data_IF_170133770524
#
_entry.id   IF_170133770524
#
_cell.length_a   1.000
_cell.length_b   1.000
_cell.length_c   1.000
_cell.angle_alpha   90.00
_cell.angle_beta   90.00
_cell.angle_gamma   90.00
#
_symmetry.space_group_name_H-M   'P 1'
#
loop_
_entity.id
_entity.type
_entity.pdbx_description
1 polymer ?
#
# COMPACT_ATOMS: atom_id res chain seq x y z
N UNK A 1 -15.44 -13.04 21.39
CA UNK A 1 -16.51 -12.97 21.13
C UNK A 1 -16.96 -15.17 21.56
N UNK A 2 -18.22 -15.10 22.28
CA UNK A 2 -18.11 -16.95 23.00
C UNK A 2 -19.04 -17.30 21.81
N UNK A 3 -19.25 -18.66 21.81
CA UNK A 3 -20.39 -19.42 20.83
C UNK A 3 -21.24 -19.17 21.59
N UNK A 4 -21.93 -18.68 22.43
CA UNK A 4 -23.15 -18.52 23.31
C UNK A 4 -23.56 -17.00 22.74
N UNK A 5 -22.56 -15.84 22.18
CA UNK A 5 -22.95 -14.57 21.59
C UNK A 5 -23.38 -14.96 20.06
N UNK A 6 -22.90 -15.63 19.50
CA UNK A 6 -22.56 -16.00 18.14
C UNK A 6 -24.19 -16.55 18.00
N UNK A 7 -24.45 -17.79 18.93
CA UNK A 7 -25.85 -18.29 18.66
C UNK A 7 -27.18 -17.27 18.91
N UNK A 8 -26.80 -16.06 20.12
CA UNK A 8 -28.15 -15.44 20.50
C UNK A 8 -28.29 -14.50 19.46
N UNK A 9 -27.57 -13.74 18.66
CA UNK A 9 -27.45 -13.61 17.08
C UNK A 9 -27.91 -14.27 16.02
N UNK A 10 -27.30 -15.23 15.82
CA UNK A 10 -27.70 -16.27 14.83
C UNK A 10 -29.32 -16.95 14.69
N UNK A 11 -29.76 -17.22 16.10
CA UNK A 11 -31.59 -17.66 15.93
C UNK A 11 -32.22 -16.44 15.59
N UNK A 12 -32.27 -15.35 15.73
CA UNK A 12 -33.23 -14.26 14.95
C UNK A 12 -32.95 -14.34 13.45
N UNK A 13 -31.77 -14.95 13.19
CA UNK A 13 -31.29 -14.63 11.94
C UNK A 13 -31.97 -15.60 10.92
N UNK A 14 -31.65 -17.00 11.81
CA UNK A 14 -32.34 -18.09 11.26
C UNK A 14 -33.69 -17.59 11.36
N UNK A 15 -34.23 -17.50 11.94
CA UNK A 15 -35.84 -17.42 12.12
C UNK A 15 -36.93 -16.68 11.19
N UNK A 16 -35.70 -15.65 10.35
CA UNK A 16 -36.22 -14.44 9.69
C UNK A 16 -35.93 -15.28 8.13
N UNK A 17 -35.28 -15.85 8.00
CA UNK A 17 -34.88 -16.45 6.89
C UNK A 17 -35.78 -17.91 6.96
N UNK A 18 -36.38 -18.51 8.25
CA UNK A 18 -37.28 -19.87 7.60
C UNK A 18 -38.71 -19.66 7.75
N UNK A 19 -38.69 -18.35 7.92
CA UNK A 19 -40.40 -17.69 7.33
C UNK A 19 -40.54 -17.81 6.16
N UNK A 20 -41.37 -18.96 5.55
CA UNK A 20 -40.97 -19.42 4.31
C UNK A 20 -41.24 -18.16 2.96
N UNK A 21 -41.78 -17.01 3.13
CA UNK A 21 -41.43 -16.09 2.90
C UNK A 21 -40.79 -15.10 2.20
N UNK A 22 -39.88 -14.82 3.42
CA UNK A 22 -38.35 -14.76 3.44
C UNK A 22 -37.45 -15.47 2.56
N UNK A 23 -37.40 -16.70 2.82
CA UNK A 23 -36.54 -17.96 1.74
C UNK A 23 -36.83 -17.82 0.97
N UNK A 24 -38.04 -17.73 0.34
CA UNK A 24 -38.73 -17.78 -0.90
C UNK A 24 -37.83 -16.22 -1.87
N UNK A 25 -38.24 -15.41 -1.34
CA UNK A 25 -37.72 -14.48 -1.95
C UNK A 25 -36.01 -13.72 -1.77
N UNK A 26 -35.28 -14.36 -0.90
CA UNK A 26 -33.77 -14.84 -1.30
C UNK A 26 -33.80 -15.58 -2.00
N UNK A 27 -34.47 -16.80 -2.38
CA UNK A 27 -34.19 -17.68 -3.47
C UNK A 27 -34.68 -17.66 -4.87
N UNK A 28 -35.37 -16.73 -5.17
CA UNK A 28 -36.20 -16.10 -6.49
C UNK A 28 -35.83 -15.08 -6.72
N UNK A 29 -35.01 -13.86 -5.77
CA UNK A 29 -34.29 -13.02 -6.17
C UNK A 29 -32.63 -13.12 -6.21
N UNK A 30 -32.30 -14.39 -6.78
CA UNK A 30 -31.18 -14.64 -7.11
C UNK A 30 -30.27 -13.63 -8.16
N UNK A 31 -30.93 -12.93 -8.58
CA UNK A 31 -30.63 -12.12 -9.90
C UNK A 31 -30.50 -10.41 -8.69
N UNK A 32 -30.20 -9.96 -7.99
CA UNK A 32 -30.22 -8.11 -7.45
C UNK A 32 -31.20 -7.96 -6.29
N UNK A 33 -31.63 -8.86 -5.58
CA UNK A 33 -31.41 -8.49 -4.08
C UNK A 33 -30.70 -7.76 -3.15
N UNK A 34 -31.41 -6.48 -2.48
CA UNK A 34 -31.13 -5.18 -1.47
C UNK A 34 -30.35 -6.06 -0.28
N UNK A 35 -29.13 -5.59 -0.47
CA UNK A 35 -28.76 -6.15 0.97
C UNK A 35 -29.34 -5.92 2.25
N UNK A 36 -29.05 -7.10 3.31
CA UNK A 36 -30.08 -6.96 4.73
C UNK A 36 -29.41 -6.14 5.22
N UNK A 37 -29.55 -4.77 5.74
CA UNK A 37 -28.59 -4.08 7.25
C UNK A 37 -28.70 -5.42 8.16
N UNK A 38 -27.88 -5.02 8.97
CA UNK A 38 -27.50 -6.03 9.80
C UNK A 38 -26.87 -5.16 11.04
N UNK A 39 -27.89 -4.31 11.81
CA UNK A 39 -27.22 -3.72 13.19
C UNK A 39 -26.06 -4.17 13.93
N UNK A 40 -24.95 -3.42 14.35
CA UNK A 40 -24.05 -4.31 15.14
C UNK A 40 -23.22 -3.19 16.33
N UNK A 41 -24.08 -2.60 16.83
CA UNK A 41 -23.74 -1.46 17.92
C UNK A 41 -21.71 -1.56 17.96
N UNK A 42 -20.80 -2.89 18.04
CA UNK A 42 -19.34 -2.60 18.02
C UNK A 42 -19.17 -2.16 16.72
N UNK A 43 -19.39 -2.52 15.52
CA UNK A 43 -19.29 -2.41 14.37
C UNK A 43 -19.42 -0.94 13.59
N UNK A 44 -20.71 -0.53 13.85
CA UNK A 44 -21.18 0.95 13.96
C UNK A 44 -20.13 1.69 15.06
N UNK A 45 -19.76 1.83 15.90
CA UNK A 45 -19.09 2.22 16.36
C UNK A 45 -17.22 2.38 16.13
N UNK A 46 -17.25 1.31 15.63
CA UNK A 46 -16.07 1.24 14.66
C UNK A 46 -15.35 1.68 13.47
N UNK A 47 -16.84 1.88 12.17
CA UNK A 47 -16.74 2.79 11.85
C UNK A 47 -17.37 3.94 11.90
N UNK A 48 -17.53 4.26 12.44
CA UNK A 48 -18.61 5.83 13.13
C UNK A 48 -17.20 6.91 13.05
N UNK A 49 -17.09 7.85 12.49
CA UNK A 49 -16.20 8.49 11.57
C UNK A 49 -16.08 9.51 13.21
N UNK A 50 -14.89 10.34 13.38
CA UNK A 50 -14.89 11.54 14.08
C UNK A 50 -16.11 12.45 14.29
N UNK A 51 -17.11 12.75 15.13
CA UNK A 51 -17.68 13.95 15.40
C UNK A 51 -18.24 14.99 14.19
N UNK A 52 -16.39 15.69 14.50
CA UNK A 52 -15.89 16.88 13.10
C UNK A 52 -16.47 16.69 11.76
N UNK A 53 -16.50 15.03 11.33
CA UNK A 53 -16.47 14.90 10.31
C UNK A 53 -18.13 13.88 9.63
N UNK A 54 -18.46 13.74 10.70
CA UNK A 54 -19.20 12.80 10.58
C UNK A 54 -20.74 13.22 9.29
N UNK A 55 -21.26 14.33 8.85
CA UNK A 55 -21.84 14.16 7.69
C UNK A 55 -21.04 14.12 6.28
N UNK A 56 -19.71 14.38 6.20
CA UNK A 56 -18.65 14.11 5.23
C UNK A 56 -18.28 12.35 5.10
N UNK A 57 -17.90 11.61 6.17
CA UNK A 57 -18.03 10.51 5.83
C UNK A 57 -18.94 9.56 5.71
N UNK A 58 -20.23 9.90 6.06
CA UNK A 58 -21.58 9.36 5.94
C UNK A 58 -21.72 8.20 5.00
N UNK A 59 -20.94 8.89 3.40
CA UNK A 59 -21.58 7.65 2.18
C UNK A 59 -20.31 6.69 2.69
N UNK A 60 -18.97 7.02 2.85
CA UNK A 60 -18.49 5.94 3.25
C UNK A 60 -18.55 4.82 4.26
N UNK A 61 -18.95 5.46 5.34
CA UNK A 61 -19.54 4.59 6.66
C UNK A 61 -21.06 3.63 5.98
N UNK A 62 -22.21 4.09 5.18
CA UNK A 62 -22.56 3.72 4.45
C UNK A 62 -22.19 2.33 3.34
N UNK A 63 -21.20 2.86 2.69
CA UNK A 63 -20.56 1.96 2.09
C UNK A 63 -19.78 0.60 3.00
N UNK A 64 -19.30 0.63 3.86
CA UNK A 64 -18.62 -0.26 5.15
C UNK A 64 -19.95 -0.96 5.17
N UNK A 65 -21.30 -0.26 5.82
CA UNK A 65 -22.41 -0.73 6.03
C UNK A 65 -23.02 -1.61 5.16
N UNK A 66 -22.93 -1.82 3.42
CA UNK A 66 -23.71 -2.24 2.40
C UNK A 66 -22.41 -3.61 2.40
N UNK A 67 -21.09 -2.92 2.42
CA UNK A 67 -20.25 -4.18 2.26
C UNK A 67 -20.54 -5.53 3.36
N UNK A 68 -20.95 -4.97 4.50
CA UNK A 68 -20.83 -5.86 5.99
C UNK A 68 -21.69 -6.67 5.26
N UNK A 69 -23.19 -6.18 5.04
CA UNK A 69 -24.25 -6.65 4.99
C UNK A 69 -24.39 -7.71 3.71
N UNK A 70 -23.23 -7.37 2.55
CA UNK A 70 -23.58 -8.53 1.97
C UNK A 70 -22.64 -9.67 1.96
N UNK A 71 -21.13 -9.11 2.57
CA UNK A 71 -20.88 -9.96 3.42
C UNK A 71 -21.30 -11.35 3.84
N UNK A 72 -22.22 -10.50 5.18
CA UNK A 72 -23.02 -11.59 6.17
C UNK A 72 -24.30 -12.33 5.18
N UNK A 73 -24.84 -11.67 4.10
CA UNK A 73 -25.43 -12.15 3.62
C UNK A 73 -25.50 -13.53 2.37
N UNK A 74 -23.78 -13.39 1.97
CA UNK A 74 -23.11 -14.38 0.94
C UNK A 74 -23.07 -15.32 1.39
N UNK A 75 -22.52 -15.25 3.23
CA UNK A 75 -21.83 -16.60 3.89
C UNK A 75 -23.44 -17.14 4.55
N UNK A 76 -24.74 -16.25 4.50
CA UNK A 76 -25.43 -17.45 4.94
C UNK A 76 -26.24 -17.83 4.13
N UNK A 77 -26.23 -17.13 3.33
CA UNK A 77 -26.95 -18.20 1.52
C UNK A 77 -25.78 -19.33 1.49
N UNK A 78 -24.17 -19.27 1.42
CA UNK A 78 -23.78 -20.57 1.73
C UNK A 78 -23.79 -21.58 2.61
N UNK A 79 -23.97 -21.17 3.74
CA UNK A 79 -24.52 -21.86 4.64
C UNK A 79 -25.96 -23.03 4.32
N UNK A 80 -27.04 -22.22 4.07
CA UNK A 80 -28.07 -22.43 3.42
C UNK A 80 -28.07 -23.37 2.31
N UNK A 81 -27.06 -23.18 1.42
CA UNK A 81 -27.13 -23.85 0.23
C UNK A 81 -26.33 -24.98 0.38
N UNK A 82 -25.31 -25.16 1.08
CA UNK A 82 -24.93 -26.77 1.94
C UNK A 82 -25.70 -27.11 2.41
N UNK A 83 -26.74 -27.23 3.79
CA UNK A 83 -27.46 -27.88 4.19
C UNK A 83 -28.74 -28.46 3.15
N UNK A 84 -28.92 -27.65 2.30
CA UNK A 84 -29.54 -27.74 1.04
C UNK A 84 -29.39 -28.92 -0.14
N UNK A 85 -27.91 -29.02 -0.31
CA UNK A 85 -27.51 -30.37 -0.66
C UNK A 85 -27.22 -29.59 -2.32
N UNK A 86 -27.24 -28.15 -2.16
CA UNK A 86 -26.89 -27.41 -3.60
C UNK A 86 -25.03 -27.18 -3.60
N UNK A 87 -24.61 -27.04 -4.45
CA UNK A 87 -23.33 -26.37 -5.09
C UNK A 87 -23.28 -25.33 -4.18
N UNK A 88 -22.32 -24.64 -3.54
CA UNK A 88 -21.89 -23.72 -2.84
C UNK A 88 -21.81 -22.21 -3.89
N UNK A 89 -22.50 -21.24 -3.43
CA UNK A 89 -22.37 -20.33 -4.45
C UNK A 89 -21.00 -19.51 -4.12
N UNK A 90 -20.03 -19.59 -5.16
CA UNK A 90 -18.82 -18.91 -5.05
C UNK A 90 -19.12 -17.73 -4.41
N UNK A 91 -18.43 -16.84 -3.04
CA UNK A 91 -18.62 -15.68 -2.43
C UNK A 91 -17.56 -15.19 -4.13
N UNK A 92 -18.28 -14.44 -4.82
CA UNK A 92 -17.43 -13.85 -5.85
C UNK A 92 -17.17 -12.38 -4.90
N UNK A 93 -15.95 -12.01 -4.43
CA UNK A 93 -15.70 -10.49 -4.27
C UNK A 93 -16.48 -9.86 -5.21
N UNK A 94 -17.94 -9.28 -4.90
CA UNK A 94 -17.85 -8.25 -5.33
C UNK A 94 -17.54 -7.36 -6.28
N UNK A 95 -16.71 -7.78 -7.13
CA UNK A 95 -16.32 -6.83 -8.22
C UNK A 95 -16.99 -6.19 -8.40
N UNK A 96 -16.77 -4.46 -8.32
CA UNK A 96 -17.28 -3.22 -8.66
C UNK A 96 -17.87 -2.99 -9.91
N UNK A 97 -18.65 -3.95 -11.13
CA UNK A 97 -19.92 -3.49 -11.40
C UNK A 97 -20.78 -2.75 -10.90
N UNK A 98 -20.77 -2.81 -9.38
CA UNK A 98 -22.04 -1.60 -9.11
C UNK A 98 -20.67 -0.18 -8.82
N UNK A 99 -19.31 -0.26 -9.05
CA UNK A 99 -18.93 1.43 -8.90
C UNK A 99 -18.32 1.54 -9.92
N UNK A 100 -18.82 1.33 -11.02
CA UNK A 100 -17.79 1.93 -11.95
C UNK A 100 -18.41 3.47 -11.60
N UNK A 101 -17.99 4.91 -12.39
CA UNK A 101 -17.84 6.09 -12.08
C UNK A 101 -19.27 6.56 -12.81
N UNK A 102 -19.48 6.03 -14.26
CA UNK A 102 -20.83 6.20 -14.63
C UNK A 102 -22.28 5.96 -14.28
N UNK A 103 -22.00 5.25 -12.93
CA UNK A 103 -23.32 4.79 -12.17
C UNK A 103 -23.53 5.71 -10.66
N UNK A 104 -22.61 5.82 -10.47
CA UNK A 104 -22.79 6.83 -9.15
C UNK A 104 -23.58 8.31 -9.60
N UNK A 105 -24.62 8.40 -8.43
CA UNK A 105 -25.01 9.95 -8.62
C UNK A 105 -24.50 11.24 -8.66
N UNK A 106 -24.45 12.25 -8.76
CA UNK A 106 -23.75 13.30 -8.91
C UNK A 106 -23.37 13.74 -7.62
N UNK A 107 -24.16 13.33 -6.32
CA UNK A 107 -24.07 13.62 -5.10
C UNK A 107 -22.91 12.67 -4.74
N UNK A 108 -22.90 11.55 -5.18
CA UNK A 108 -21.78 10.35 -4.49
C UNK A 108 -20.37 11.07 -5.09
N UNK A 109 -20.28 11.30 -6.68
CA UNK A 109 -19.38 11.91 -6.73
C UNK A 109 -18.60 13.32 -5.95
N UNK A 110 -19.16 13.84 -6.02
CA UNK A 110 -19.36 15.28 -5.14
C UNK A 110 -18.93 14.69 -3.20
N UNK A 111 -19.51 14.19 -2.92
CA UNK A 111 -18.61 13.49 -1.57
C UNK A 111 -17.71 12.70 -1.90
N UNK A 112 -17.10 12.45 -2.94
CA UNK A 112 -15.96 11.35 -3.52
C UNK A 112 -15.25 12.69 -3.28
N UNK A 113 -15.01 13.72 -4.18
CA UNK A 113 -14.39 15.34 -4.06
C UNK A 113 -14.01 15.84 -2.97
N UNK A 114 -15.11 15.68 -2.49
CA UNK A 114 -15.24 16.46 -1.13
C UNK A 114 -14.19 15.50 0.27
N UNK A 115 -14.28 14.65 0.10
CA UNK A 115 -13.20 13.74 1.15
C UNK A 115 -11.75 13.24 0.57
N UNK A 116 -11.43 13.85 -0.72
CA UNK A 116 -10.18 14.05 -0.93
C UNK A 116 -9.83 15.51 -0.48
N UNK A 117 -10.49 16.78 -0.38
CA UNK A 117 -10.13 17.58 -0.33
C UNK A 117 -9.68 17.61 1.38
N UNK A 118 -11.19 17.02 2.19
CA UNK A 118 -10.84 17.14 3.81
C UNK A 118 -9.36 16.32 3.74
N UNK A 119 -9.04 15.53 3.73
CA UNK A 119 -7.97 14.36 3.90
C UNK A 119 -6.27 15.52 3.46
N UNK A 120 -7.08 16.35 2.72
CA UNK A 120 -5.98 17.65 2.65
C UNK A 120 -5.99 18.74 3.02
N UNK A 121 -6.73 18.93 3.69
CA UNK A 121 -6.65 19.80 4.96
C UNK A 121 -6.73 19.82 6.23
N UNK A 122 -6.55 18.01 6.68
CA UNK A 122 -6.42 17.95 8.19
C UNK A 122 -5.08 17.44 8.30
N UNK A 123 -4.01 17.96 8.02
CA UNK A 123 -3.14 18.12 8.86
C UNK A 123 -2.21 19.87 9.22
N UNK A 124 -2.88 20.10 10.13
CA UNK A 124 -2.04 21.30 10.48
C UNK A 124 -1.51 21.19 11.81
N UNK A 125 -1.13 19.70 12.42
CA UNK A 125 -0.55 19.65 13.82
C UNK A 125 0.73 18.83 13.81
N UNK A 126 1.65 18.56 13.10
CA UNK A 126 2.85 18.17 13.04
C UNK A 126 3.72 19.22 14.13
N UNK A 127 3.50 20.16 14.34
CA UNK A 127 4.83 21.32 14.98
C UNK A 127 5.08 20.81 16.39
N UNK A 128 4.69 20.14 17.17
CA UNK A 128 5.08 20.16 18.66
C UNK A 128 5.56 18.73 18.91
N UNK A 129 6.19 18.08 18.26
CA UNK A 129 7.46 16.91 18.36
C UNK A 129 8.43 17.52 19.06
N UNK A 130 9.23 17.62 20.06
CA UNK A 130 10.29 17.88 20.52
C UNK A 130 11.66 17.47 19.59
N UNK A 131 12.64 18.36 19.65
CA UNK A 131 14.04 18.06 18.57
C UNK A 131 13.69 16.34 18.16
N UNK A 132 13.84 15.95 17.11
CA UNK A 132 13.94 14.60 16.82
C UNK A 132 15.91 14.11 17.13
N UNK A 133 15.76 13.33 18.20
CA UNK A 133 16.76 12.92 18.30
C UNK A 133 17.15 11.53 17.60
N UNK A 134 17.32 11.55 16.43
CA UNK A 134 17.74 10.43 15.64
C UNK A 134 18.31 8.80 16.07
N UNK A 135 16.67 8.53 15.85
CA UNK A 135 16.93 7.04 16.87
C UNK A 135 17.96 6.28 15.57
N UNK A 136 19.28 6.27 16.52
CA UNK A 136 20.48 5.12 15.34
C UNK A 136 20.01 3.65 15.95
N UNK A 137 19.31 2.95 14.84
CA UNK A 137 19.52 1.26 14.81
C UNK A 137 20.39 0.71 14.02
N UNK A 138 20.42 -0.90 14.30
CA UNK A 138 21.19 -1.63 13.65
C UNK A 138 20.50 -2.16 12.49
N UNK A 139 21.08 -2.02 11.36
CA UNK A 139 21.04 -1.99 9.98
C UNK A 139 20.84 -3.46 9.04
N UNK A 140 21.66 -4.79 10.29
CA UNK A 140 21.35 -5.80 9.85
C UNK A 140 20.12 -6.08 9.76
N UNK A 141 18.94 -7.11 8.51
CA UNK A 141 18.13 -7.67 8.34
C UNK A 141 18.09 -8.38 9.84
N UNK A 142 16.79 -8.59 10.33
CA UNK A 142 16.30 -9.09 11.62
C UNK A 142 16.89 -9.00 12.52
N UNK A 143 18.17 -7.55 12.49
CA UNK A 143 17.92 -6.95 14.20
C UNK A 143 17.66 -6.14 14.48
N UNK A 144 16.74 -5.61 15.01
CA UNK A 144 15.63 -4.50 15.62
C UNK A 144 16.41 -3.83 16.67
N UNK A 145 17.67 -3.79 17.35
CA UNK A 145 18.30 -3.23 18.20
C UNK A 145 18.37 -1.64 17.96
N UNK A 146 17.96 -0.92 18.69
CA UNK A 146 17.56 0.26 19.13
C UNK A 146 19.27 0.86 19.76
N UNK A 147 19.96 2.00 19.85
CA UNK A 147 21.14 2.44 20.55
C UNK A 147 19.80 3.14 21.11
N UNK A 148 20.11 2.93 22.85
CA UNK A 148 19.88 3.73 23.76
C UNK A 148 20.91 4.86 24.30
N UNK A 149 20.60 5.89 24.89
CA UNK A 149 21.58 6.83 25.53
C UNK A 149 21.93 6.48 26.73
N UNK A 150 23.42 6.49 26.22
CA UNK A 150 24.30 5.73 27.43
C UNK A 150 24.87 4.07 27.10
N UNK A 151 23.98 3.47 26.18
CA UNK A 151 25.05 2.51 25.36
C UNK A 151 25.83 2.49 24.66
N UNK A 152 26.74 1.35 24.62
CA UNK A 152 27.74 1.50 23.67
C UNK A 152 27.22 1.76 22.70
N UNK A 153 28.28 2.94 21.59
CA UNK A 153 27.64 3.62 20.60
C UNK A 153 28.20 2.15 19.27
N UNK A 154 26.63 2.63 18.57
CA UNK A 154 26.53 1.28 17.33
C UNK A 154 28.17 1.43 16.07
N UNK A 155 28.08 0.38 15.73
CA UNK A 155 29.81 0.13 15.27
C UNK A 155 29.22 0.72 13.64
N UNK A 156 29.89 1.60 12.89
CA UNK A 156 29.76 1.72 11.55
C UNK A 156 30.68 1.45 10.39
N UNK A 157 30.29 0.88 9.47
CA UNK A 157 30.86 0.39 8.30
C UNK A 157 32.04 1.45 8.12
N UNK A 158 33.70 0.92 8.14
CA UNK A 158 34.71 1.62 7.94
C UNK A 158 34.84 2.38 6.45
N UNK A 159 34.47 1.39 5.23
CA UNK A 159 34.43 1.67 4.13
C UNK A 159 33.63 2.85 3.95
N UNK A 160 32.18 2.31 4.32
CA UNK A 160 30.74 3.64 4.22
C UNK A 160 31.13 4.35 4.89
N UNK A 161 31.40 4.67 6.19
CA UNK A 161 32.06 6.00 6.62
C UNK A 161 32.73 6.95 6.40
N UNK A 162 33.78 6.30 5.39
CA UNK A 162 35.00 7.16 4.54
C UNK A 162 33.89 8.25 3.27
N UNK A 163 32.99 7.31 2.92
CA UNK A 163 32.01 8.17 2.10
C UNK A 163 30.92 8.98 2.63
N UNK A 164 30.64 9.50 4.12
CA UNK A 164 29.60 10.22 4.60
C UNK A 164 28.47 8.87 4.23
N UNK A 165 28.23 7.60 4.21
CA UNK A 165 26.94 6.88 4.55
C UNK A 165 27.56 6.12 5.68
N UNK A 166 26.14 6.67 6.54
CA UNK A 166 26.24 6.31 8.20
C UNK A 166 25.16 4.51 7.79
N UNK A 167 26.09 3.42 7.79
CA UNK A 167 25.92 1.70 8.04
C UNK A 167 25.96 1.26 9.49
N UNK A 168 25.17 1.66 10.58
CA UNK A 168 25.37 1.54 12.24
C UNK A 168 24.69 -0.46 12.19
N UNK A 169 25.85 -0.97 13.01
CA UNK A 169 25.77 -2.43 13.96
C UNK A 169 25.76 -2.34 14.92
N UNK A 170 24.76 -3.21 15.47
CA UNK A 170 25.33 -3.28 16.64
C UNK A 170 25.91 -4.31 17.55
N UNK A 171 26.63 -5.18 16.32
CA UNK A 171 27.83 -6.18 16.35
C UNK A 171 28.38 -6.68 15.41
N UNK A 172 29.49 -6.92 15.41
CA UNK A 172 30.01 -7.45 14.12
C UNK A 172 29.50 -8.43 13.69
N UNK A 173 28.72 -9.51 14.25
CA UNK A 173 27.83 -10.46 13.60
C UNK A 173 26.98 -10.01 12.96
N UNK A 174 25.93 -8.88 13.47
CA UNK A 174 25.11 -8.43 12.69
C UNK A 174 25.85 -7.60 11.10
N UNK A 175 27.03 -7.52 11.46
CA UNK A 175 27.58 -6.26 10.00
C UNK A 175 28.00 -7.51 9.25
N UNK A 176 28.51 -8.87 9.74
CA UNK A 176 28.52 -9.98 8.95
C UNK A 176 27.37 -10.90 7.75
N UNK A 177 26.41 -10.49 8.41
CA UNK A 177 24.86 -10.88 8.13
C UNK A 177 24.20 -10.22 6.95
N UNK A 178 24.66 -8.74 7.11
CA UNK A 178 24.50 -7.65 6.07
C UNK A 178 25.53 -7.21 5.10
N UNK A 179 26.62 -8.02 5.72
CA UNK A 179 28.10 -7.88 4.10
C UNK A 179 27.20 -8.81 3.21
N UNK A 180 27.14 -10.23 3.62
CA UNK A 180 26.72 -11.38 3.51
C UNK A 180 25.42 -11.61 2.50
N UNK A 181 24.19 -10.48 2.79
CA UNK A 181 22.59 -10.57 2.11
C UNK A 181 23.06 -9.04 1.44
N UNK A 182 23.84 -8.56 1.09
CA UNK A 182 23.77 -7.52 -0.12
C UNK A 182 24.92 -5.95 0.64
N UNK A 183 25.00 -6.02 1.46
CA UNK A 183 25.98 -4.86 1.68
C UNK A 183 27.74 -4.48 1.03
N UNK A 184 28.06 -6.25 0.75
CA UNK A 184 29.09 -5.97 0.00
C UNK A 184 29.00 -5.69 -1.79
N UNK A 185 27.98 -5.71 -1.98
CA UNK A 185 27.37 -5.37 -3.65
C UNK A 185 27.51 -3.47 -3.28
N UNK A 186 27.24 -2.89 -2.23
CA UNK A 186 26.76 -1.51 -1.82
C UNK A 186 28.17 -0.81 -1.53
N UNK A 187 28.82 -1.69 -0.49
CA UNK A 187 30.03 -0.53 0.08
C UNK A 187 30.97 -0.92 -0.76
N UNK A 188 31.74 0.58 -0.68
CA UNK A 188 32.87 0.45 -1.95
C UNK A 188 32.58 0.85 -3.34
N UNK A 189 30.87 1.11 -3.66
CA UNK A 189 30.42 1.62 -4.97
C UNK A 189 31.01 2.78 -4.55
N UNK A 190 31.38 3.58 -5.64
CA UNK A 190 31.58 5.16 -5.41
C UNK A 190 30.17 5.97 -5.57
N UNK A 191 29.71 6.33 -4.54
CA UNK A 191 28.37 7.39 -4.78
C UNK A 191 29.18 8.56 -5.09
N UNK A 192 29.23 8.78 -6.57
CA UNK A 192 30.16 10.08 -6.70
C UNK A 192 28.88 10.76 -6.55
N UNK A 193 29.03 11.67 -5.53
CA UNK A 193 28.53 13.23 -5.05
C UNK A 193 29.18 14.09 -6.07
N UNK A 194 27.58 14.39 -6.94
CA UNK A 194 27.66 15.22 -8.02
C UNK A 194 28.43 16.48 -7.90
N UNK A 195 29.68 16.51 -7.86
CA UNK A 195 30.77 17.87 -8.12
C UNK A 195 31.60 17.06 -8.51
N UNK A 196 32.26 17.16 -9.76
CA UNK A 196 33.96 16.96 -9.98
C UNK A 196 34.06 15.88 -11.11
N UNK A 197 33.79 16.85 -12.41
CA UNK A 197 34.27 16.51 -13.78
C UNK A 197 35.68 15.76 -13.15
N UNK A 198 35.87 14.62 -13.84
CA UNK A 198 36.64 13.80 -14.70
C UNK A 198 36.32 12.45 -14.98
N UNK A 199 36.61 12.09 -16.76
CA UNK A 199 35.85 11.01 -16.77
C UNK A 199 36.77 10.09 -16.87
N UNK A 200 36.69 8.63 -17.28
CA UNK A 200 37.42 7.14 -17.05
C UNK A 200 37.22 6.48 -16.16
N UNK A 201 35.95 6.44 -15.30
CA UNK A 201 35.92 4.86 -14.54
C UNK A 201 35.05 4.20 -15.46
N UNK A 202 34.72 2.80 -15.16
CA UNK A 202 34.43 1.65 -16.44
C UNK A 202 32.84 1.86 -16.10
N UNK A 203 32.08 1.79 -16.74
CA UNK A 203 30.32 2.22 -17.51
C UNK A 203 29.78 0.96 -16.28
N UNK A 204 28.54 1.34 -14.98
CA UNK A 204 27.99 1.02 -13.94
C UNK A 204 27.68 -0.04 -14.55
N UNK A 205 27.97 -1.21 -14.47
CA UNK A 205 27.11 -3.02 -14.76
C UNK A 205 25.62 -2.42 -14.96
N UNK A 206 25.29 -2.11 -16.23
CA UNK A 206 23.66 -2.27 -15.92
C UNK A 206 22.92 -3.43 -15.78
N UNK A 207 22.37 -3.58 -14.55
CA UNK A 207 21.56 -4.23 -13.88
C UNK A 207 20.14 -4.88 -14.54
N UNK A 208 20.56 -5.75 -16.12
CA UNK A 208 19.45 -5.65 -16.78
C UNK A 208 18.15 -6.63 -15.50
N UNK A 209 17.12 -6.30 -15.28
CA UNK A 209 16.20 -6.99 -14.58
C UNK A 209 14.56 -7.14 -15.42
N UNK A 210 14.86 -8.03 -16.58
CA UNK A 210 13.72 -7.70 -17.78
C UNK A 210 12.37 -8.52 -17.57
N UNK A 211 12.86 -9.20 -16.79
CA UNK A 211 11.21 -10.13 -16.12
C UNK A 211 10.33 -9.40 -14.83
N UNK A 212 10.90 -8.56 -14.62
CA UNK A 212 10.57 -7.93 -13.45
C UNK A 212 9.89 -6.61 -13.52
N UNK A 213 10.01 -5.99 -14.51
CA UNK A 213 8.92 -4.53 -14.61
C UNK A 213 9.90 -3.59 -13.99
N UNK A 214 11.14 -3.63 -13.34
CA UNK A 214 11.96 -2.71 -12.39
C UNK A 214 12.85 -1.91 -13.85
N UNK A 215 12.51 -0.92 -14.16
CA UNK A 215 13.31 0.00 -15.21
C UNK A 215 15.03 0.18 -14.97
N UNK A 216 15.58 0.08 -15.29
CA UNK A 216 17.05 0.44 -15.27
C UNK A 216 17.37 2.07 -15.06
N UNK A 217 18.19 2.46 -14.34
CA UNK A 217 18.36 3.75 -14.01
C UNK A 217 18.76 4.44 -15.73
N UNK A 218 18.03 5.72 -15.83
CA UNK A 218 19.10 6.30 -16.83
C UNK A 218 19.55 7.26 -16.28
N UNK A 219 21.10 7.99 -16.52
CA UNK A 219 21.54 8.74 -16.36
C UNK A 219 21.18 10.44 -16.42
N UNK A 220 21.33 11.24 -15.59
CA UNK A 220 22.09 10.82 -14.71
C UNK A 220 21.58 9.98 -13.04
N UNK A 221 20.64 9.64 -13.47
CA UNK A 221 20.01 8.85 -11.91
C UNK A 221 20.32 7.70 -11.69
N UNK A 222 20.83 7.54 -10.84
CA UNK A 222 21.64 6.28 -9.43
C UNK A 222 20.17 6.22 -8.56
N UNK A 223 20.25 4.38 -8.50
CA UNK A 223 19.19 3.90 -7.73
C UNK A 223 19.96 4.13 -6.29
N UNK A 224 19.37 4.41 -5.04
CA UNK A 224 20.18 5.01 -3.78
C UNK A 224 20.10 3.50 -3.08
N UNK A 225 21.01 3.48 -1.83
CA UNK A 225 21.06 2.16 -1.55
C UNK A 225 19.94 1.81 -0.51
N UNK A 226 18.49 2.93 -0.60
CA UNK A 226 17.04 2.23 0.04
C UNK A 226 16.31 1.79 -1.34
N UNK A 227 16.74 2.80 -2.41
CA UNK A 227 15.70 2.16 -3.75
C UNK A 227 15.75 0.91 -4.26
N UNK A 228 17.95 0.67 -4.11
CA UNK A 228 18.33 -0.82 -4.23
C UNK A 228 17.50 -2.12 -3.50
N UNK A 229 17.52 -1.66 -2.04
CA UNK A 229 16.37 -2.45 -0.96
C UNK A 229 15.09 -2.37 -1.18
N UNK A 230 14.16 -1.30 -1.74
CA UNK A 230 12.84 -1.43 -2.16
C UNK A 230 13.39 -2.91 -3.66
N UNK A 231 13.87 -2.55 -4.26
CA UNK A 231 13.79 -3.38 -5.66
C UNK A 231 14.32 -4.70 -5.28
N UNK A 232 15.41 -5.15 -4.28
CA UNK A 232 15.30 -6.56 -3.85
C UNK A 232 14.43 -7.02 -3.36
N UNK A 233 13.61 -6.30 -2.15
CA UNK A 233 12.05 -6.63 -1.64
C UNK A 233 11.24 -7.26 -2.58
N UNK A 234 11.18 -6.20 -3.54
CA UNK A 234 9.97 -6.56 -4.48
C UNK A 234 10.50 -7.62 -5.46
N UNK A 235 11.51 -7.95 -5.91
CA UNK A 235 11.88 -8.94 -6.65
C UNK A 235 12.04 -10.65 -5.93
N UNK A 236 12.12 -10.57 -4.49
CA UNK A 236 12.10 -11.63 -3.77
C UNK A 236 10.75 -12.61 -3.93
N UNK A 237 11.00 -13.66 -4.77
CA UNK A 237 10.03 -14.88 -5.03
C UNK A 237 9.68 -15.16 -3.98
N UNK A 238 9.78 -15.42 -2.45
CA UNK A 238 8.92 -16.12 -1.63
C UNK A 238 8.14 -15.01 -0.84
N UNK A 239 8.18 -13.73 -1.40
CA UNK A 239 7.65 -12.42 -1.08
C UNK A 239 6.07 -12.41 -2.13
N UNK A 240 4.55 -11.76 -1.23
CA UNK A 240 3.94 -11.65 -1.52
C UNK A 240 3.94 -10.42 -3.10
N UNK A 241 3.48 -10.90 -4.03
CA UNK A 241 3.58 -10.04 -5.34
C UNK A 241 2.65 -8.77 -4.64
N UNK A 242 3.06 -7.82 -4.90
CA UNK A 242 3.05 -6.13 -4.54
C UNK A 242 3.76 -5.55 -5.29
N UNK A 243 3.23 -4.01 -5.19
CA UNK A 243 3.88 -3.23 -6.00
C UNK A 243 4.64 -1.91 -5.54
N UNK A 244 4.04 -2.20 -4.36
CA UNK A 244 5.12 -1.06 -3.16
C UNK A 244 5.17 -1.75 -1.95
N UNK A 245 6.01 -1.62 -0.94
CA UNK A 245 6.50 -2.12 0.11
C UNK A 245 6.72 -1.03 1.32
N UNK A 246 6.21 -0.64 1.90
CA UNK A 246 6.18 0.36 3.42
C UNK A 246 7.67 0.00 4.13
N UNK A 247 8.12 0.09 4.52
CA UNK A 247 8.92 0.02 5.97
C UNK A 247 9.37 0.32 6.75
N UNK A 248 8.92 -0.10 7.55
CA UNK A 248 8.88 1.26 9.17
C UNK A 248 10.76 1.33 9.53
N UNK A 249 10.72 2.12 10.57
CA UNK A 249 12.03 2.44 11.15
C UNK A 249 13.28 1.43 11.34
N UNK A 250 12.50 -0.28 11.11
CA UNK A 250 13.19 -1.49 11.36
C UNK A 250 14.14 -2.12 9.93
N UNK A 251 13.21 -1.01 9.27
CA UNK A 251 13.43 -1.78 7.43
C UNK A 251 12.66 -3.03 7.24
N UNK A 252 11.55 -3.34 8.46
CA UNK A 252 11.12 -5.00 8.67
C UNK A 252 8.99 -4.55 7.70
N UNK A 253 9.22 -4.99 7.06
CA UNK A 253 8.17 -4.99 5.76
C UNK A 253 7.00 -4.59 6.55
N UNK A 254 5.66 -3.52 6.87
CA UNK A 254 5.50 -3.17 7.30
C UNK A 254 3.31 -2.94 6.91
N UNK A 255 3.74 -2.54 5.38
CA UNK A 255 2.75 -2.66 4.56
C UNK A 255 3.17 -3.30 3.29
N UNK A 256 2.10 -3.86 2.75
CA UNK A 256 2.25 -4.27 1.53
C UNK A 256 1.36 -3.45 0.83
N UNK A 257 1.72 -2.69 -0.45
CA UNK A 257 0.51 -2.46 -1.69
C UNK A 257 -0.03 -3.19 -2.27
N UNK A 258 -0.66 -4.04 -2.35
CA UNK A 258 -1.32 -4.73 -3.31
C UNK A 258 -2.23 -4.12 -4.11
N UNK A 259 -2.99 -3.52 -3.65
CA UNK A 259 -4.68 -3.19 -4.44
C UNK A 259 -4.87 -2.03 -3.93
N UNK A 260 -4.55 -1.14 -4.97
CA UNK A 260 -4.81 -0.24 -5.56
C UNK A 260 -6.64 -0.28 -6.66
N UNK A 261 -7.14 0.07 -5.88
CA UNK A 261 -8.78 -0.28 -6.47
C UNK A 261 -9.25 0.98 -6.77
N UNK A 262 -9.46 1.92 -7.85
CA UNK A 262 -9.86 1.09 -9.32
C UNK A 262 -8.76 0.56 -10.09
N UNK A 263 -8.64 -0.44 -10.97
CA UNK A 263 -7.02 -0.67 -11.87
C UNK A 263 -6.73 0.24 -12.04
N UNK A 264 -6.86 1.46 -12.56
CA UNK A 264 -6.74 2.40 -13.07
C UNK A 264 -5.50 3.18 -12.41
N UNK A 265 -5.94 3.32 -10.83
CA UNK A 265 -5.14 4.00 -9.90
C UNK A 265 -4.17 3.10 -9.79
N UNK A 266 -4.22 1.91 -9.84
CA UNK A 266 -2.47 0.83 -10.13
C UNK A 266 -1.90 0.96 -11.29
N UNK A 267 -2.54 0.94 -12.03
CA UNK A 267 -1.66 1.17 -13.53
C UNK A 267 -1.05 2.33 -13.63
N UNK A 268 -1.53 3.72 -13.19
CA UNK A 268 -0.93 4.92 -12.81
C UNK A 268 -0.06 4.91 -12.05
N UNK A 269 -0.16 3.94 -10.95
CA UNK A 269 0.58 4.22 -9.73
C UNK A 269 2.16 3.42 -10.13
N UNK A 270 2.00 1.98 -10.66
CA UNK A 270 3.07 1.52 -11.51
C UNK A 270 3.48 2.67 -12.62
N UNK A 271 2.92 3.05 -13.38
CA UNK A 271 3.75 3.98 -13.85
C UNK A 271 4.31 4.87 -13.60
N UNK A 272 4.18 5.87 -12.36
CA UNK A 272 4.66 6.80 -11.64
C UNK A 272 6.06 6.59 -11.05
N UNK A 273 5.58 4.91 -10.56
CA UNK A 273 6.68 3.70 -9.66
C UNK A 273 7.64 3.28 -10.65
N UNK A 274 7.95 3.36 -12.21
CA UNK A 274 8.77 3.17 -13.16
C UNK A 274 9.48 4.44 -13.62
N UNK A 275 8.80 5.40 -13.62
CA UNK A 275 9.32 7.36 -14.24
C UNK A 275 10.38 7.22 -13.12
N UNK A 276 9.70 7.22 -11.64
CA UNK A 276 10.48 7.49 -10.25
C UNK A 276 12.07 6.45 -10.26
N UNK A 277 12.25 5.20 -10.79
CA UNK A 277 13.09 4.40 -10.45
C UNK A 277 13.81 4.35 -11.82
N UNK A 278 13.32 5.14 -12.90
CA UNK A 278 14.09 5.04 -13.85
C UNK A 278 15.24 6.52 -14.25
N UNK A 279 14.05 7.62 -13.96
CA UNK A 279 15.16 9.07 -14.07
C UNK A 279 14.87 9.31 -12.93
N UNK A 280 14.22 9.09 -11.72
CA UNK A 280 14.34 10.08 -10.26
C UNK A 280 13.18 10.87 -10.76
N UNK A 281 12.17 11.17 -11.65
CA UNK A 281 11.27 11.83 -12.12
C UNK A 281 10.27 12.57 -10.40
N UNK A 282 10.80 13.20 -9.93
CA UNK A 282 10.39 14.04 -8.71
C UNK A 282 8.64 14.11 -8.69
N UNK A 283 8.32 14.65 -9.83
CA UNK A 283 6.72 14.95 -9.82
C UNK A 283 5.71 13.30 -10.01
N UNK A 284 6.53 11.87 -10.19
CA UNK A 284 6.27 11.11 -10.19
C UNK A 284 6.75 10.38 -8.64
N UNK A 285 7.57 10.85 -8.18
CA UNK A 285 7.27 10.53 -6.49
C UNK A 285 6.59 11.40 -5.68
N UNK A 286 6.09 12.67 -6.34
CA UNK A 286 4.88 13.03 -5.42
C UNK A 286 3.75 12.17 -5.53
N UNK A 287 3.50 11.63 -7.23
CA UNK A 287 2.67 10.88 -7.71
C UNK A 287 2.44 9.59 -6.96
N UNK A 288 3.18 9.43 -6.62
CA UNK A 288 3.21 8.09 -5.99
C UNK A 288 3.14 8.11 -4.14
N UNK A 289 3.95 9.29 -3.50
CA UNK A 289 3.24 9.69 -2.25
C UNK A 289 1.69 10.05 -2.31
N UNK A 290 1.19 10.80 -3.27
CA UNK A 290 -0.19 11.17 -2.91
C UNK A 290 -0.69 9.87 -2.87
N UNK A 291 -0.76 8.76 -3.46
CA UNK A 291 -1.58 7.60 -3.79
C UNK A 291 -0.99 6.50 -2.25
N UNK A 292 -0.13 6.76 -1.88
CA UNK A 292 0.53 6.16 -0.78
C UNK A 292 -0.24 6.24 0.65
N UNK A 293 -0.25 7.79 0.48
CA UNK A 293 -0.99 8.46 1.72
C UNK A 293 -2.41 7.92 1.76
N UNK A 294 -3.11 8.46 -0.04
CA UNK A 294 -4.73 7.93 0.19
C UNK A 294 -4.47 6.34 0.73
N UNK A 295 -4.19 5.77 -0.25
CA UNK A 295 -4.05 4.06 0.60
C UNK A 295 -3.65 3.81 2.09
N UNK A 296 -2.68 4.52 2.79
CA UNK A 296 -2.30 4.40 4.00
C UNK A 296 -3.58 5.31 5.06
N UNK A 297 -4.81 6.43 4.47
CA UNK A 297 -5.78 6.65 5.02
C UNK A 297 -7.02 5.63 5.29
N UNK A 298 -6.90 5.03 4.15
CA UNK A 298 -8.39 3.86 3.61
C UNK A 298 -8.01 2.49 4.28
N UNK A 299 -6.31 1.78 4.21
CA UNK A 299 -6.16 0.98 4.93
C UNK A 299 -6.54 0.57 6.53
N UNK A 300 -7.03 0.33 7.37
CA UNK A 300 -7.17 0.06 8.50
C UNK A 300 -5.54 -0.09 9.22
N UNK A 301 -4.22 0.51 9.34
CA UNK A 301 -3.34 0.32 9.25
C UNK A 301 -2.42 1.91 10.01
N UNK A 302 -2.33 1.95 10.99
CA UNK A 302 -1.59 3.17 11.20
C UNK A 302 -0.24 3.38 11.04
N UNK A 303 -0.33 3.79 9.82
CA UNK A 303 0.91 3.58 8.70
C UNK A 303 1.04 5.43 8.98
N UNK A 304 2.24 5.90 10.14
CA UNK A 304 2.43 7.29 9.67
C UNK A 304 2.64 8.35 8.66
N UNK A 305 2.22 9.36 8.21
CA UNK A 305 2.65 9.90 6.40
C UNK A 305 4.03 10.02 6.69
N UNK A 306 4.83 10.37 8.21
CA UNK A 306 6.47 10.95 8.20
C UNK A 306 7.09 9.67 7.86
N UNK A 307 6.53 8.33 7.75
CA UNK A 307 7.25 7.35 7.45
C UNK A 307 7.42 6.68 5.73
N UNK A 308 6.22 7.42 5.31
CA UNK A 308 6.01 7.05 3.77
C UNK A 308 6.79 8.03 3.62
N UNK A 309 7.43 9.39 3.86
CA UNK A 309 8.05 11.17 3.17
C UNK A 309 9.22 10.59 3.62
N UNK A 310 9.53 9.98 4.74
CA UNK A 310 10.94 9.51 4.39
C UNK A 310 11.40 8.28 4.11
N UNK A 311 10.83 7.39 3.46
CA UNK A 311 11.09 6.15 2.79
C UNK A 311 11.03 7.00 1.29
N UNK A 312 10.37 7.89 0.50
CA UNK A 312 11.09 8.14 -0.29
C UNK A 312 11.83 9.07 -0.62
N UNK A 313 12.04 9.55 0.60
CA UNK A 313 12.93 10.82 0.54
C UNK A 313 14.54 9.85 0.65
N UNK A 314 15.11 8.88 1.09
CA UNK A 314 15.72 7.86 1.15
C UNK A 314 15.78 7.47 0.04
N UNK A 315 14.94 7.15 -0.96
CA UNK A 315 15.26 6.12 -1.80
C UNK A 315 15.37 7.42 -2.99
N UNK A 316 14.47 8.40 -3.12
CA UNK A 316 14.87 9.19 -4.38
C UNK A 316 15.48 10.38 -4.19
N UNK A 317 15.98 10.54 -2.78
CA UNK A 317 16.46 11.86 -2.54
C UNK A 317 15.72 13.27 -2.56
N UNK A 318 13.88 13.06 -2.85
CA UNK A 318 12.92 13.91 -2.89
C UNK A 318 12.74 14.68 -1.27
N UNK A 319 12.54 15.38 -1.02
CA UNK A 319 12.02 16.06 0.49
C UNK A 319 10.67 16.55 -0.15
N UNK A 320 10.01 15.93 0.42
CA UNK A 320 7.93 16.33 0.37
C UNK A 320 7.99 16.77 1.69
N UNK A 321 7.59 18.31 1.25
CA UNK A 321 6.45 18.99 2.35
C UNK A 321 5.32 18.79 2.13
N UNK A 322 4.69 19.42 3.41
CA UNK A 322 3.08 19.17 3.85
C UNK A 322 2.80 20.37 1.94
N UNK A 323 1.61 19.86 1.79
CA UNK A 323 0.76 20.66 0.41
C UNK A 323 1.91 20.15 -0.65
N UNK A 324 3.00 19.82 -0.78
CA UNK A 324 3.30 19.30 -2.23
C UNK A 324 2.83 18.54 -2.35
N UNK A 325 1.87 18.17 -2.25
CA UNK A 325 0.38 16.98 -3.21
C UNK A 325 0.02 17.71 -4.24
N UNK A 326 0.08 19.12 -4.54
CA UNK A 326 -0.40 19.54 -5.44
C UNK A 326 0.63 19.60 -7.06
N UNK A 327 2.02 19.03 -6.83
CA UNK A 327 3.30 18.73 -7.53
C UNK A 327 2.66 17.69 -8.33
N UNK A 328 2.10 16.79 -6.93
CA UNK A 328 1.34 15.55 -7.94
C UNK A 328 0.64 15.67 -9.18
N UNK A 329 0.03 16.98 -9.16
CA UNK A 329 -0.91 17.46 -10.64
C UNK A 329 -0.04 17.36 -11.77
N UNK A 330 1.41 17.75 -11.79
CA UNK A 330 2.26 18.13 -12.32
C UNK A 330 3.02 16.61 -13.51
N UNK A 331 2.74 15.49 -12.47
CA UNK A 331 3.18 14.48 -13.18
C UNK A 331 2.43 14.18 -14.49
N UNK A 332 3.04 13.89 -15.67
CA UNK A 332 2.64 14.24 -16.78
C UNK A 332 1.29 12.43 -16.91
N UNK A 333 0.30 12.90 -17.30
CA UNK A 333 -0.35 11.75 -17.47
C UNK A 333 0.08 10.36 -18.17
N UNK A 334 0.11 8.85 -17.84
CA UNK A 334 0.69 7.98 -18.61
C UNK A 334 0.17 7.74 -20.45
N UNK A 335 1.50 7.69 -20.99
CA UNK A 335 0.70 7.74 -21.98
C UNK A 335 -0.04 6.04 -22.37
N UNK A 336 -0.22 6.31 -23.89
CA UNK A 336 -1.00 4.52 -24.02
C UNK A 336 0.12 3.13 -24.02
N UNK A 337 1.07 4.01 -24.14
CA UNK A 337 2.12 2.85 -24.37
C UNK A 337 2.82 2.31 -22.79
N UNK A 338 2.79 3.32 -22.13
CA UNK A 338 2.90 3.08 -20.62
C UNK A 338 1.94 2.38 -19.94
N UNK A 339 0.65 2.68 -20.16
CA UNK A 339 -0.57 2.01 -19.63
C UNK A 339 -0.83 0.54 -20.11
N UNK A 340 -0.49 0.62 -21.32
CA UNK A 340 -0.52 -1.21 -21.96
C UNK A 340 0.76 -1.87 -21.03
N UNK A 341 1.89 -1.14 -21.04
CA UNK A 341 3.09 -1.82 -20.18
C UNK A 341 2.87 -1.90 -19.19
N UNK A 342 2.15 -1.59 -18.13
CA UNK A 342 2.21 -1.39 -16.71
C UNK A 342 0.77 -2.98 -17.16
N UNK A 343 -0.34 -2.46 -17.27
CA UNK A 343 -1.06 -3.88 -17.98
C UNK A 343 -0.72 -5.33 -18.05
N UNK A 344 0.25 -5.04 -18.86
CA UNK A 344 0.83 -6.46 -19.33
C UNK A 344 1.70 -7.21 -17.72
N UNK A 345 2.22 -6.07 -17.67
CA UNK A 345 3.30 -6.25 -16.10
C UNK A 345 2.44 -6.90 -14.76
N UNK A 346 1.02 -6.23 -14.61
CA UNK A 346 0.14 -6.75 -13.56
C UNK A 346 -0.61 -7.77 -13.91
N UNK A 347 -1.01 -7.87 -15.06
CA UNK A 347 -1.71 -9.06 -15.61
C UNK A 347 -0.77 -10.85 -15.59
N UNK A 348 0.61 -10.08 -16.06
CA UNK A 348 1.48 -11.49 -15.92
C UNK A 348 2.08 -11.75 -14.62
N UNK A 349 2.28 -10.72 -13.70
CA UNK A 349 2.99 -10.89 -12.41
C UNK A 349 2.19 -11.10 -11.19
N UNK A 350 1.04 -10.85 -11.24
CA UNK A 350 -0.26 -10.63 -10.54
C UNK A 350 -1.32 -11.71 -10.87
N UNK A 351 -0.89 -12.88 -11.57
CA UNK A 351 -2.08 -13.84 -12.05
C UNK A 351 -3.08 -13.08 -12.45
N UNK A 352 -3.69 -11.96 -12.58
CA UNK A 352 -4.97 -11.45 -12.74
C UNK A 352 -5.60 -11.72 -14.19
N UNK A 353 -4.99 -12.42 -15.10
CA UNK A 353 -5.25 -12.15 -16.64
C UNK A 353 -6.46 -13.54 -17.20
N UNK A 354 -6.05 -14.81 -16.13
CA UNK A 354 -6.68 -15.76 -16.69
C UNK A 354 -8.05 -16.13 -16.09
N UNK A 355 -8.18 -16.02 -15.13
CA UNK A 355 -9.39 -16.37 -14.38
C UNK A 355 -10.59 -15.36 -14.36
N UNK A 356 -10.67 -14.39 -14.54
CA UNK A 356 -11.65 -12.77 -14.81
C UNK A 356 -11.89 -12.23 -16.22
N UNK A 357 -11.58 -12.90 -17.38
CA UNK A 357 -12.15 -11.82 -18.41
C UNK A 357 -13.23 -12.85 -19.13
N UNK A 358 -13.82 -14.31 -18.77
CA UNK A 358 -14.58 -14.57 -18.93
C UNK A 358 -15.67 -14.91 -18.93
N UNK A 359 -15.82 -14.27 -17.68
CA UNK A 359 -17.54 -13.83 -16.93
C UNK A 359 -17.20 -12.45 -16.61
#
# INVERSE_FOLDING_TARGET
MTTKDLSRQFMPLLKKFTTGEALSRVLTHTSYGTPLLFNNDKFNQYIQPPEAYRAELEPFTQLEHLRRAHCLTMTLLNIFTVFAGLPEVPIGTARRKWFRSSHLSEEERKASKVLKTLCEEFNPQSSNRGPNVSRIACRTWGCHKVQKEGEKKMMLCGPCKKKGLEFYYCSKECQIIDWKNGHKKLCGVGHHSTQGTNESDPSPTVYDYPKTGIPNPVLPFTHSPALLYQISSLLDPNEVPCDYILFNSKRAPCALLMALDPPEDRIRFHVMRRRAMSTGDQNAVYAMYKALRLWAAVSAMDIDEGLIRHQLREEYGVQINQGDESKALLASNPTKEEKESASKYIDKVLGWSSTLRTN
#
